data_IF_950016301840
#
_entry.id   IF_950016301840
#
_cell.length_a   1.000
_cell.length_b   1.000
_cell.length_c   1.000
_cell.angle_alpha   90.00
_cell.angle_beta   90.00
_cell.angle_gamma   90.00
#
_symmetry.space_group_name_H-M   'P 1'
#
loop_
_entity.id
_entity.type
_entity.pdbx_description
1 polymer ?
#
# COMPACT_ATOMS: atom_id res chain seq x y z
N UNK A 1 -19.35 -3.44 -7.69
CA UNK A 1 -18.70 -5.00 -7.11
C UNK A 1 -19.07 -4.44 -5.84
N UNK A 2 -18.95 -5.07 -4.80
CA UNK A 2 -19.26 -5.02 -3.66
C UNK A 2 -17.88 -5.98 -2.82
N UNK A 3 -18.13 -4.88 -1.72
CA UNK A 3 -16.64 -5.52 -0.58
C UNK A 3 -17.58 -6.77 0.56
N UNK A 4 -16.61 -7.85 0.70
CA UNK A 4 -16.66 -8.61 1.57
C UNK A 4 -17.03 -7.54 3.07
N UNK A 5 -18.70 -8.10 4.47
CA UNK A 5 -18.26 -7.32 5.20
C UNK A 5 -17.12 -7.68 6.32
N UNK A 6 -16.90 -6.94 7.29
CA UNK A 6 -15.31 -7.17 8.50
C UNK A 6 -15.57 -8.59 8.98
N UNK A 7 -16.74 -9.16 9.61
CA UNK A 7 -16.81 -10.46 10.18
C UNK A 7 -17.43 -11.61 9.29
N UNK A 8 -17.71 -10.96 8.10
CA UNK A 8 -18.14 -12.46 7.10
C UNK A 8 -17.09 -13.36 6.65
N UNK A 9 -17.85 -14.73 6.38
CA UNK A 9 -16.87 -15.50 6.29
C UNK A 9 -17.76 -16.31 4.96
N UNK A 10 -16.83 -17.01 4.11
CA UNK A 10 -16.85 -18.40 3.07
C UNK A 10 -17.00 -19.30 3.48
N UNK A 11 -18.02 -20.44 3.54
CA UNK A 11 -17.59 -21.72 4.14
C UNK A 11 -17.13 -22.50 3.09
N UNK A 12 -16.80 -23.93 3.45
CA UNK A 12 -16.80 -25.15 2.43
C UNK A 12 -18.17 -25.01 1.19
N UNK A 13 -18.73 -25.03 1.23
CA UNK A 13 -20.04 -25.24 0.23
C UNK A 13 -20.10 -23.70 -0.48
N UNK A 14 -19.19 -22.49 -0.23
CA UNK A 14 -19.30 -21.37 -1.22
C UNK A 14 -20.02 -20.52 -0.98
N UNK A 15 -21.30 -20.58 0.18
CA UNK A 15 -21.84 -19.89 0.99
C UNK A 15 -21.59 -18.38 1.91
N UNK A 16 -21.60 -17.52 2.05
CA UNK A 16 -21.70 -16.45 2.70
C UNK A 16 -21.97 -16.65 4.18
N UNK A 17 -21.29 -16.58 5.59
CA UNK A 17 -22.04 -16.52 6.63
C UNK A 17 -21.34 -15.55 7.97
N UNK A 18 -22.38 -15.33 8.42
CA UNK A 18 -22.31 -13.96 9.46
C UNK A 18 -22.15 -14.75 10.96
N UNK A 19 -21.01 -14.27 11.59
CA UNK A 19 -21.27 -14.64 12.75
C UNK A 19 -22.63 -13.87 13.96
N UNK A 20 -23.39 -14.73 14.77
CA UNK A 20 -24.26 -14.38 15.59
C UNK A 20 -23.97 -15.50 17.21
N UNK A 21 -24.50 -14.18 18.12
CA UNK A 21 -24.32 -14.74 19.41
C UNK A 21 -25.84 -15.04 19.93
N UNK A 22 -25.11 -16.16 20.33
CA UNK A 22 -26.97 -17.29 20.32
C UNK A 22 -27.72 -16.58 22.08
N UNK A 23 -28.59 -16.73 22.01
CA UNK A 23 -29.22 -16.43 23.13
C UNK A 23 -30.30 -17.85 23.64
N UNK A 24 -29.77 -18.18 25.04
CA UNK A 24 -30.21 -19.20 25.56
C UNK A 24 -31.83 -18.77 25.54
N UNK A 25 -32.50 -20.61 24.98
CA UNK A 25 -33.92 -20.50 24.56
C UNK A 25 -34.46 -20.78 26.33
N UNK A 26 -33.83 -21.51 27.47
CA UNK A 26 -33.99 -21.70 28.91
C UNK A 26 -33.87 -20.31 29.80
N UNK A 27 -33.13 -19.30 29.51
CA UNK A 27 -32.53 -18.48 30.22
C UNK A 27 -33.01 -16.80 29.69
N UNK A 28 -33.00 -16.89 28.40
CA UNK A 28 -33.06 -15.44 28.04
C UNK A 28 -32.43 -14.65 27.85
N UNK A 29 -31.12 -15.14 28.10
CA UNK A 29 -29.55 -14.37 27.93
C UNK A 29 -28.49 -14.50 27.04
N UNK A 30 -27.86 -13.52 26.36
CA UNK A 30 -27.12 -13.37 25.56
C UNK A 30 -25.85 -14.12 25.91
N UNK A 31 -25.77 -15.57 25.42
CA UNK A 31 -23.84 -16.17 25.84
C UNK A 31 -23.13 -15.71 24.94
N UNK A 32 -21.87 -16.80 25.16
CA UNK A 32 -20.91 -16.04 24.74
C UNK A 32 -20.45 -17.48 23.41
N UNK A 33 -21.18 -18.12 23.47
CA UNK A 33 -21.46 -19.45 21.68
C UNK A 33 -21.99 -18.17 20.37
N UNK A 34 -20.83 -18.21 20.02
CA UNK A 34 -20.95 -17.39 18.60
C UNK A 34 -21.12 -18.53 17.50
N UNK A 35 -22.25 -18.62 16.55
CA UNK A 35 -22.35 -19.70 15.60
C UNK A 35 -22.20 -18.72 14.46
N UNK A 36 -21.98 -19.33 13.07
CA UNK A 36 -21.68 -18.48 11.79
C UNK A 36 -23.72 -19.41 11.14
N UNK A 37 -24.01 -18.57 10.49
CA UNK A 37 -25.17 -18.85 10.13
C UNK A 37 -25.47 -18.15 8.19
N UNK A 38 -25.78 -18.65 7.31
CA UNK A 38 -25.95 -18.41 6.26
C UNK A 38 -27.30 -18.01 6.18
N UNK A 39 -27.59 -17.23 4.97
CA UNK A 39 -28.93 -16.60 5.01
C UNK A 39 -29.96 -17.22 4.86
N UNK A 40 -30.23 -18.69 4.67
CA UNK A 40 -31.23 -19.05 4.67
C UNK A 40 -31.37 -19.64 5.89
N UNK A 41 -30.23 -20.06 6.27
CA UNK A 41 -30.40 -19.96 8.29
C UNK A 41 -31.26 -18.95 9.25
N UNK A 42 -30.27 -18.22 8.75
CA UNK A 42 -30.71 -16.49 9.08
C UNK A 42 -32.44 -16.71 9.64
N UNK A 43 -32.99 -16.69 7.91
CA UNK A 43 -34.29 -16.47 7.69
C UNK A 43 -35.41 -17.48 9.13
N UNK A 44 -34.63 -18.37 9.73
CA UNK A 44 -35.32 -19.33 10.96
C UNK A 44 -35.51 -18.44 11.95
N UNK A 45 -34.90 -17.07 12.53
CA UNK A 45 -34.22 -17.21 14.06
C UNK A 45 -34.70 -15.64 14.03
N UNK A 46 -34.83 -15.07 14.85
CA UNK A 46 -35.24 -13.98 15.56
C UNK A 46 -33.85 -13.39 16.18
N UNK A 47 -33.25 -12.20 14.97
CA UNK A 47 -31.70 -11.89 15.90
C UNK A 47 -32.27 -9.91 16.21
N UNK A 48 -31.01 -10.03 17.53
CA UNK A 48 -31.43 -8.62 18.04
C UNK A 48 -30.02 -7.47 17.23
N UNK A 49 -30.61 -6.20 17.52
CA UNK A 49 -29.68 -5.58 16.97
C UNK A 49 -28.36 -5.47 17.83
N UNK A 50 -27.25 -5.13 17.41
CA UNK A 50 -25.95 -5.28 18.15
C UNK A 50 -25.74 -4.22 19.41
N UNK A 51 -26.53 -3.20 19.46
CA UNK A 51 -26.83 -2.07 19.98
C UNK A 51 -27.89 -2.10 21.41
N UNK A 52 -28.50 -3.60 21.56
CA UNK A 52 -29.40 -3.72 21.94
C UNK A 52 -28.88 -3.96 23.94
N UNK A 53 -29.41 -3.38 24.44
CA UNK A 53 -28.98 -2.93 25.86
C UNK A 53 -28.94 -4.21 26.82
N UNK A 54 -28.13 -4.55 27.45
CA UNK A 54 -27.46 -5.61 27.94
C UNK A 54 -27.67 -5.54 29.64
N UNK A 55 -27.47 -6.64 30.35
CA UNK A 55 -27.17 -6.84 32.25
C UNK A 55 -25.70 -7.18 32.12
N UNK A 56 -25.45 -6.81 33.51
CA UNK A 56 -24.06 -7.28 33.47
C UNK A 56 -24.12 -9.35 33.42
N UNK A 57 -25.70 -9.71 33.75
CA UNK A 57 -25.61 -11.28 33.31
C UNK A 57 -25.43 -11.65 32.02
N UNK A 58 -25.93 -10.62 31.46
CA UNK A 58 -26.32 -10.89 29.77
C UNK A 58 -27.38 -10.91 29.12
N UNK A 59 -28.50 -10.71 30.15
CA UNK A 59 -29.97 -10.82 30.04
C UNK A 59 -30.57 -9.21 29.39
N UNK A 60 -31.54 -9.15 28.41
CA UNK A 60 -31.82 -7.68 27.87
C UNK A 60 -32.84 -6.89 29.35
N UNK A 61 -32.03 -6.02 29.06
CA UNK A 61 -32.69 -4.98 29.50
C UNK A 61 -34.59 -4.39 29.40
N UNK A 62 -34.50 -4.26 28.11
CA UNK A 62 -35.58 -3.87 27.49
C UNK A 62 -36.30 -5.22 27.60
N UNK A 63 -38.15 -5.09 27.87
CA UNK A 63 -39.06 -5.78 27.46
C UNK A 63 -39.27 -6.45 25.96
N UNK A 64 -39.15 -5.28 25.49
CA UNK A 64 -39.44 -5.07 23.82
C UNK A 64 -37.56 -4.46 23.05
N UNK A 65 -37.44 -5.44 22.08
CA UNK A 65 -35.89 -5.08 21.55
C UNK A 65 -36.22 -5.26 19.72
N UNK A 66 -35.61 -4.10 19.50
CA UNK A 66 -35.70 -4.33 18.14
C UNK A 66 -35.12 -5.26 17.36
N UNK A 67 -35.71 -5.90 16.33
CA UNK A 67 -35.40 -7.02 16.14
C UNK A 67 -35.59 -7.38 14.43
N UNK A 68 -34.69 -8.28 13.86
CA UNK A 68 -34.82 -8.27 12.58
C UNK A 68 -35.24 -9.90 12.11
N UNK A 69 -36.65 -10.42 11.13
CA UNK A 69 -36.98 -11.32 11.45
C UNK A 69 -37.52 -11.67 9.41
N UNK A 70 -36.56 -12.35 8.84
CA UNK A 70 -36.66 -12.39 7.60
C UNK A 70 -36.80 -10.99 6.70
N UNK A 71 -35.78 -10.39 7.37
CA UNK A 71 -35.31 -8.95 6.59
C UNK A 71 -36.53 -7.99 6.63
N UNK A 72 -37.38 -8.15 7.87
CA UNK A 72 -37.64 -7.00 8.36
C UNK A 72 -37.74 -6.86 9.41
N UNK A 73 -37.50 -5.56 9.63
CA UNK A 73 -37.34 -4.74 10.65
C UNK A 73 -38.69 -5.08 11.70
N UNK A 74 -38.51 -5.32 13.06
CA UNK A 74 -39.62 -5.23 13.69
C UNK A 74 -39.42 -4.97 15.74
N UNK A 75 -40.31 -4.80 16.17
CA UNK A 75 -39.88 -5.20 17.65
C UNK A 75 -40.44 -6.22 18.36
N UNK A 76 -39.94 -6.79 18.83
CA UNK A 76 -40.12 -8.76 19.48
C UNK A 76 -39.83 -8.47 20.62
N UNK A 77 -40.53 -8.79 21.90
CA UNK A 77 -40.67 -9.25 23.23
C UNK A 77 -38.90 -10.04 23.64
N UNK A 78 -37.95 -9.98 24.20
CA UNK A 78 -36.80 -10.41 25.04
C UNK A 78 -36.91 -12.42 24.61
N UNK A 79 -38.45 -12.97 24.86
CA UNK A 79 -38.61 -14.14 24.94
C UNK A 79 -38.36 -14.94 23.84
N UNK A 80 -39.02 -13.82 22.42
CA UNK A 80 -38.48 -14.47 21.58
C UNK A 80 -37.11 -14.04 20.67
N UNK A 81 -36.39 -14.14 21.02
CA UNK A 81 -34.67 -13.69 20.65
C UNK A 81 -34.04 -14.99 20.15
N UNK A 82 -33.87 -15.20 18.92
CA UNK A 82 -33.09 -16.63 19.22
C UNK A 82 -31.44 -16.02 18.85
N UNK A 83 -30.86 -15.03 18.20
CA UNK A 83 -29.69 -14.62 18.09
C UNK A 83 -29.78 -13.08 18.68
N UNK A 84 -28.45 -12.74 18.74
CA UNK A 84 -28.00 -10.99 18.70
C UNK A 84 -26.96 -11.17 17.87
N UNK A 85 -26.67 -10.30 17.44
CA UNK A 85 -25.39 -9.30 16.41
C UNK A 85 -24.02 -9.08 17.02
N UNK A 86 -22.93 -9.83 16.64
CA UNK A 86 -21.71 -9.71 17.54
C UNK A 86 -21.46 -8.37 17.38
N UNK A 87 -21.45 -7.60 16.51
CA UNK A 87 -20.84 -6.14 16.72
C UNK A 87 -21.43 -5.33 15.89
N UNK A 88 -21.50 -4.01 16.15
CA UNK A 88 -22.14 -2.78 15.17
C UNK A 88 -21.26 -2.77 13.69
N UNK A 89 -20.23 -2.80 13.79
CA UNK A 89 -18.85 -3.38 12.64
C UNK A 89 -19.24 -4.68 12.04
N UNK A 90 -19.95 -5.05 12.40
CA UNK A 90 -20.04 -6.61 11.07
C UNK A 90 -21.15 -6.07 10.08
N UNK A 91 -21.90 -4.95 9.96
CA UNK A 91 -22.60 -4.88 8.75
C UNK A 91 -21.75 -4.12 7.28
N UNK A 92 -20.26 -3.58 7.75
CA UNK A 92 -19.72 -2.98 7.60
C UNK A 92 -18.07 -3.28 6.62
N UNK A 93 -18.30 -2.75 5.93
CA UNK A 93 -16.82 -3.85 4.78
C UNK A 93 -15.17 -3.07 5.96
N UNK A 94 -14.27 -3.36 5.91
CA UNK A 94 -12.91 -3.01 6.67
C UNK A 94 -12.62 -1.72 6.19
N UNK A 95 -12.66 -1.44 5.08
CA UNK A 95 -12.61 0.13 4.57
C UNK A 95 -13.43 1.35 5.71
N UNK A 96 -15.04 0.78 5.37
CA UNK A 96 -16.10 1.65 5.72
C UNK A 96 -15.87 1.78 7.00
N UNK A 97 -14.97 0.45 7.42
CA UNK A 97 -15.40 0.87 9.31
C UNK A 97 -14.14 1.48 9.78
N UNK A 98 -13.21 2.11 8.56
CA UNK A 98 -11.84 3.00 9.34
C UNK A 98 -12.60 4.53 9.45
N UNK A 99 -13.91 5.05 8.87
CA UNK A 99 -14.47 5.71 9.06
C UNK A 99 -15.19 6.28 9.93
N UNK A 100 -14.81 7.63 10.83
CA UNK A 100 -15.02 7.14 12.21
C UNK A 100 -16.45 8.40 12.17
N UNK A 101 -17.43 8.56 12.86
CA UNK A 101 -18.82 9.12 13.13
C UNK A 101 -19.52 8.72 11.66
N UNK A 102 -19.33 7.43 10.90
CA UNK A 102 -20.20 7.03 10.20
C UNK A 102 -21.66 6.69 9.95
N UNK A 103 -22.20 6.64 11.60
CA UNK A 103 -23.49 7.11 11.50
C UNK A 103 -24.18 8.61 11.37
N UNK A 104 -23.43 9.60 11.14
CA UNK A 104 -23.67 10.77 10.69
C UNK A 104 -23.68 11.13 9.39
N UNK A 105 -23.04 10.12 8.53
CA UNK A 105 -22.55 10.38 7.07
C UNK A 105 -23.89 10.20 6.18
N UNK A 106 -23.99 10.57 4.84
CA UNK A 106 -24.99 10.43 4.04
C UNK A 106 -24.49 8.79 3.92
N UNK A 107 -24.86 7.85 3.37
CA UNK A 107 -24.40 6.77 2.88
C UNK A 107 -23.82 6.85 1.06
N UNK A 108 -24.18 7.90 0.72
CA UNK A 108 -23.09 8.15 -0.69
C UNK A 108 -21.99 8.79 -0.09
N UNK A 109 -21.84 10.01 0.47
CA UNK A 109 -20.47 9.89 1.02
C UNK A 109 -19.81 9.29 1.99
N UNK A 110 -19.82 8.03 2.81
CA UNK A 110 -19.79 7.15 3.16
C UNK A 110 -18.87 6.36 1.84
N UNK A 111 -20.24 6.02 1.04
CA UNK A 111 -19.70 5.16 -0.28
C UNK A 111 -18.29 5.63 -0.87
N UNK A 112 -18.49 7.23 -1.39
CA UNK A 112 -17.34 7.75 -1.65
C UNK A 112 -16.14 7.78 -0.87
N UNK A 113 -16.07 8.23 0.63
CA UNK A 113 -14.92 8.16 1.57
C UNK A 113 -14.07 7.10 1.29
N UNK A 114 -15.16 6.08 1.62
CA UNK A 114 -14.28 4.55 1.40
C UNK A 114 -13.93 3.78 0.50
N UNK A 115 -14.00 4.38 -1.14
CA UNK A 115 -14.03 4.38 -2.23
C UNK A 115 -12.17 5.31 -2.32
N UNK A 116 -12.41 6.85 -2.09
CA UNK A 116 -11.18 7.45 -1.75
C UNK A 116 -10.18 7.24 -1.17
N UNK A 117 -10.16 6.44 0.10
CA UNK A 117 -9.23 6.14 0.72
C UNK A 117 -8.38 4.86 0.42
N UNK A 118 -8.99 3.90 -0.28
CA UNK A 118 -8.63 3.21 -1.40
C UNK A 118 -7.24 3.55 -2.74
N UNK A 119 -7.76 4.88 -2.82
CA UNK A 119 -6.38 5.73 -3.69
C UNK A 119 -5.67 6.32 -2.82
N UNK A 120 -5.45 6.65 -1.99
CA UNK A 120 -4.61 7.39 -0.87
C UNK A 120 -3.45 6.71 -1.00
N UNK A 121 -2.39 7.38 -1.71
CA UNK A 121 -1.22 7.39 -2.21
C UNK A 121 -0.32 7.56 -0.06
N UNK A 122 0.90 6.40 -0.65
CA UNK A 122 1.71 6.38 0.45
C UNK A 122 2.89 7.35 0.44
N UNK A 123 2.57 8.59 1.49
CA UNK A 123 3.77 10.02 2.07
C UNK A 123 4.56 9.37 2.74
N UNK A 124 5.89 9.81 2.09
CA UNK A 124 7.16 9.91 3.24
C UNK A 124 6.88 9.88 4.52
N UNK A 125 6.11 10.15 5.19
CA UNK A 125 5.84 10.84 6.99
C UNK A 125 4.51 10.57 6.98
N UNK A 126 3.89 9.31 7.09
CA UNK A 126 2.37 9.41 7.40
C UNK A 126 2.51 9.76 8.85
N UNK A 127 0.79 9.97 9.26
CA UNK A 127 0.37 9.86 10.71
C UNK A 127 -0.81 9.11 11.07
N UNK A 128 -0.42 8.22 11.65
CA UNK A 128 -1.70 7.99 12.62
C UNK A 128 -2.96 8.89 12.46
N UNK A 129 -4.52 8.81 12.49
CA UNK A 129 -5.72 9.63 12.51
C UNK A 129 -5.70 9.82 13.81
N UNK A 130 -5.75 11.05 14.05
CA UNK A 130 -5.71 11.03 16.06
C UNK A 130 -7.40 11.17 16.31
N UNK A 131 -8.04 10.65 15.04
CA UNK A 131 -9.76 10.34 15.35
C UNK A 131 -10.13 9.24 14.19
N UNK A 132 -9.58 7.92 15.15
CA UNK A 132 -9.64 6.83 14.47
C UNK A 132 -11.20 5.71 14.95
N UNK A 133 -11.07 4.56 14.68
CA UNK A 133 -11.86 3.73 14.79
C UNK A 133 -11.45 2.30 15.67
N UNK A 134 -10.47 2.38 15.60
CA UNK A 134 -9.48 1.09 16.49
C UNK A 134 -9.26 0.52 15.28
N UNK A 135 -9.85 -0.03 13.76
CA UNK A 135 -9.62 -0.71 12.89
C UNK A 135 -8.77 -0.49 12.11
N UNK A 136 -7.40 0.71 12.14
CA UNK A 136 -6.43 0.72 11.89
C UNK A 136 -5.26 -0.07 12.38
N UNK A 137 -5.31 -0.16 13.59
CA UNK A 137 -4.55 -1.24 14.14
C UNK A 137 -4.97 -2.53 13.22
N UNK A 138 -5.93 -3.42 13.29
CA UNK A 138 -6.17 -4.75 12.73
C UNK A 138 -5.90 -4.88 11.26
N UNK A 139 -6.11 -3.45 10.57
CA UNK A 139 -6.58 -3.41 8.82
C UNK A 139 -4.57 -3.43 8.54
N UNK A 140 -3.81 -2.78 9.35
CA UNK A 140 -2.50 -2.55 9.13
C UNK A 140 -1.48 -3.89 9.58
N UNK A 141 -2.08 -4.42 10.39
CA UNK A 141 -1.58 -6.06 10.82
C UNK A 141 -1.79 -7.07 9.54
N UNK A 142 -3.76 -6.91 9.78
CA UNK A 142 -3.96 -8.09 8.62
C UNK A 142 -3.12 -7.84 7.09
N UNK A 143 -2.88 -7.10 6.57
CA UNK A 143 -2.43 -6.52 5.12
C UNK A 143 -1.04 -7.04 4.83
N UNK A 144 -0.76 -7.55 5.45
CA UNK A 144 0.55 -8.08 5.28
C UNK A 144 1.72 -7.19 5.29
N UNK A 145 1.32 -5.90 5.09
CA UNK A 145 2.58 -5.16 5.02
C UNK A 145 3.38 -4.58 5.81
N UNK A 146 2.95 -4.97 7.28
CA UNK A 146 3.79 -4.93 8.70
C UNK A 146 4.84 -5.83 8.66
N UNK A 147 5.79 -6.27 9.04
CA UNK A 147 6.85 -7.28 9.74
C UNK A 147 6.61 -7.77 10.93
N UNK A 148 5.61 -8.91 10.82
CA UNK A 148 5.28 -9.51 11.98
C UNK A 148 5.93 -10.87 13.35
N UNK A 149 6.21 -10.44 14.20
CA UNK A 149 7.38 -10.99 14.89
C UNK A 149 6.47 -12.66 15.22
N UNK A 150 7.32 -13.38 15.06
CA UNK A 150 6.52 -15.15 14.80
C UNK A 150 6.36 -15.45 15.97
N UNK A 151 7.70 -15.52 17.11
CA UNK A 151 7.71 -15.97 18.52
C UNK A 151 8.28 -14.95 19.35
N UNK A 152 7.49 -14.79 20.63
CA UNK A 152 7.86 -14.55 21.15
C UNK A 152 9.51 -13.95 21.58
N UNK A 153 10.23 -13.35 22.46
CA UNK A 153 11.35 -12.47 22.80
C UNK A 153 11.84 -11.18 22.53
N UNK A 154 13.10 -11.37 22.97
CA UNK A 154 13.91 -9.82 22.72
C UNK A 154 14.63 -9.65 22.08
N UNK A 155 14.30 -8.31 21.56
CA UNK A 155 15.21 -7.68 20.50
C UNK A 155 16.64 -7.71 20.54
N UNK A 156 17.15 -8.24 19.63
CA UNK A 156 18.76 -7.94 20.28
C UNK A 156 19.37 -7.14 19.25
N UNK A 157 19.25 -7.15 18.11
CA UNK A 157 19.97 -6.12 17.37
C UNK A 157 18.60 -5.12 16.18
N UNK A 158 19.07 -4.06 16.08
CA UNK A 158 18.42 -3.63 15.06
C UNK A 158 18.63 -2.76 14.29
N UNK A 159 18.29 -3.12 12.71
CA UNK A 159 19.04 -2.41 11.30
C UNK A 159 17.43 -1.95 10.62
N UNK A 160 17.89 -1.05 9.50
CA UNK A 160 17.39 -0.87 8.42
C UNK A 160 16.84 -1.38 8.09
N UNK A 161 17.27 -2.63 7.45
CA UNK A 161 16.98 -3.43 6.50
C UNK A 161 16.74 -5.17 7.08
N UNK A 162 17.23 -5.04 8.68
CA UNK A 162 16.55 -6.20 9.19
C UNK A 162 16.66 -6.31 10.59
N UNK A 163 15.87 -6.94 11.08
CA UNK A 163 16.02 -6.87 12.74
C UNK A 163 15.61 -8.21 13.91
N UNK A 164 16.26 -8.55 14.90
CA UNK A 164 16.87 -9.76 15.16
C UNK A 164 16.14 -10.26 16.22
N UNK A 165 15.49 -11.05 16.42
CA UNK A 165 14.58 -11.75 18.16
C UNK A 165 15.20 -12.69 18.60
N UNK A 166 15.80 -12.27 19.51
CA UNK A 166 16.05 -13.87 20.48
C UNK A 166 14.69 -13.81 21.17
N UNK A 167 14.59 -15.62 20.73
CA UNK A 167 13.78 -16.25 21.19
C UNK A 167 14.04 -16.38 22.79
N UNK A 168 13.04 -16.30 23.80
CA UNK A 168 12.97 -16.11 25.44
C UNK A 168 11.82 -17.47 25.05
N UNK A 169 12.31 -18.34 26.29
CA UNK A 169 11.60 -19.13 27.09
C UNK A 169 11.23 -19.35 28.41
N UNK A 170 10.39 -18.86 29.25
CA UNK A 170 10.05 -19.50 30.53
C UNK A 170 10.10 -20.81 30.94
N UNK A 171 11.45 -21.34 30.96
CA UNK A 171 11.02 -22.96 31.69
C UNK A 171 11.86 -22.61 33.46
N UNK A 172 11.23 -23.87 33.99
CA UNK A 172 11.25 -23.77 35.61
C UNK A 172 11.48 -22.07 36.01
N UNK A 173 10.79 -21.15 35.66
CA UNK A 173 10.85 -19.63 36.29
C UNK A 173 12.24 -19.05 35.55
N UNK A 174 12.78 -19.85 34.96
CA UNK A 174 14.36 -18.81 34.15
C UNK A 174 13.55 -18.70 32.66
N UNK A 175 14.33 -17.59 32.57
CA UNK A 175 14.27 -17.06 31.18
C UNK A 175 15.62 -17.73 30.52
N UNK A 176 14.98 -18.75 29.40
CA UNK A 176 16.35 -19.51 28.87
C UNK A 176 16.03 -18.56 27.19
N UNK A 177 17.49 -18.75 26.56
CA UNK A 177 17.50 -17.65 25.65
C UNK A 177 18.07 -19.23 24.46
N UNK A 178 16.57 -18.66 23.15
CA UNK A 178 16.61 -19.71 22.75
C UNK A 178 17.19 -19.42 21.12
N UNK A 179 17.06 -19.91 19.70
CA UNK A 179 17.33 -19.20 18.28
C UNK A 179 17.17 -18.11 18.35
N UNK A 180 17.88 -17.37 17.19
CA UNK A 180 17.88 -16.18 16.81
C UNK A 180 17.10 -15.90 15.61
N UNK A 181 15.87 -15.19 15.52
CA UNK A 181 15.13 -15.35 13.86
C UNK A 181 15.89 -13.72 13.71
N UNK A 182 15.67 -14.10 12.42
CA UNK A 182 16.21 -12.59 11.43
C UNK A 182 14.77 -12.57 10.59
N UNK A 183 14.53 -11.01 10.72
CA UNK A 183 13.48 -10.48 9.87
C UNK A 183 13.90 -9.50 9.07
N UNK A 184 14.10 -9.60 7.91
CA UNK A 184 14.13 -8.80 6.67
C UNK A 184 13.13 -8.13 6.45
N UNK A 185 13.46 -6.46 6.42
CA UNK A 185 12.67 -5.09 5.66
C UNK A 185 12.85 -5.38 4.13
N UNK A 186 11.47 -4.92 3.55
CA UNK A 186 11.77 -4.30 2.34
C UNK A 186 12.03 -2.79 2.08
N UNK A 187 12.44 -2.56 1.37
CA UNK A 187 13.38 -0.99 1.28
C UNK A 187 13.19 -0.71 -0.13
N UNK A 188 12.86 0.28 -0.22
CA UNK A 188 12.51 0.97 -1.75
C UNK A 188 12.39 0.21 -2.72
N UNK A 189 11.46 -1.07 -2.63
CA UNK A 189 10.79 -1.05 -3.81
C UNK A 189 9.25 -0.78 -4.35
N UNK A 190 9.39 -1.00 -5.72
CA UNK A 190 8.45 -0.40 -6.87
C UNK A 190 7.12 -1.35 -6.38
N UNK A 191 6.08 -0.35 -6.51
CA UNK A 191 4.76 -1.53 -6.25
C UNK A 191 4.06 -1.38 -7.48
N UNK A 192 3.05 -1.78 -7.98
CA UNK A 192 2.43 -2.38 -9.24
C UNK A 192 1.89 -0.83 -9.55
N UNK A 193 1.94 0.00 -8.54
CA UNK A 193 0.54 1.32 -9.25
C UNK A 193 2.19 2.35 -9.10
N UNK A 194 3.54 2.08 -8.98
CA UNK A 194 4.63 2.96 -9.31
C UNK A 194 4.98 3.70 -8.15
N UNK A 195 4.09 3.84 -6.56
CA UNK A 195 4.53 3.84 -5.19
C UNK A 195 5.90 3.43 -4.80
N UNK A 196 6.30 4.18 -3.79
CA UNK A 196 7.36 3.47 -2.82
C UNK A 196 6.65 2.38 -1.62
N UNK A 197 7.28 1.00 -2.03
CA UNK A 197 6.47 0.45 -0.92
C UNK A 197 8.80 0.02 0.08
N UNK A 198 8.25 0.58 1.17
CA UNK A 198 9.57 0.80 2.39
C UNK A 198 8.85 0.37 3.64
N UNK A 199 9.83 -0.71 4.26
CA UNK A 199 9.37 -0.45 5.79
C UNK A 199 10.27 -0.46 6.66
N UNK A 200 10.00 0.20 7.90
CA UNK A 200 10.83 0.46 8.72
C UNK A 200 10.65 -0.22 10.00
N UNK A 201 11.75 -0.67 10.70
CA UNK A 201 11.49 -1.01 11.90
C UNK A 201 10.49 0.09 13.28
N UNK A 202 9.90 -1.00 14.15
CA UNK A 202 9.65 -0.05 14.81
C UNK A 202 10.06 0.10 16.43
N UNK A 203 10.74 -1.29 16.42
CA UNK A 203 10.55 -1.45 18.02
C UNK A 203 12.39 -1.18 18.01
N UNK A 204 13.06 -0.68 18.95
CA UNK A 204 14.50 -0.74 19.41
C UNK A 204 15.17 -2.01 20.19
N UNK A 205 16.55 -2.17 20.24
CA UNK A 205 17.67 -2.69 20.57
C UNK A 205 16.95 -2.92 22.56
N UNK A 206 16.47 -4.42 22.70
CA UNK A 206 16.59 -4.60 24.71
C UNK A 206 14.81 -4.71 24.76
N UNK A 207 13.55 -4.06 23.63
CA UNK A 207 12.53 -4.78 23.55
C UNK A 207 12.11 -6.31 23.87
N UNK A 208 11.09 -6.14 24.44
CA UNK A 208 10.19 -7.69 24.47
C UNK A 208 9.46 -7.66 23.66
N UNK A 209 8.82 -8.66 22.51
CA UNK A 209 8.42 -8.69 21.68
C UNK A 209 7.41 -10.25 21.90
N UNK A 210 6.17 -9.86 21.36
CA UNK A 210 5.35 -11.09 21.77
C UNK A 210 5.34 -11.49 20.69
N UNK A 211 4.26 -12.73 20.57
CA UNK A 211 4.09 -13.67 19.54
C UNK A 211 2.74 -12.74 18.36
N UNK A 212 2.95 -12.47 17.03
CA UNK A 212 1.73 -11.90 16.34
C UNK A 212 2.10 -9.85 17.04
N UNK A 213 2.81 -9.28 17.36
CA UNK A 213 3.55 -8.24 17.38
C UNK A 213 4.07 -7.51 16.39
N UNK A 214 4.07 -6.28 15.58
CA UNK A 214 4.55 -5.63 14.62
C UNK A 214 5.99 -5.02 14.76
N UNK A 215 6.50 -5.54 14.00
CA UNK A 215 8.10 -5.40 14.17
C UNK A 215 8.65 -4.02 13.60
N UNK A 216 7.72 -3.87 13.04
CA UNK A 216 8.55 -2.74 11.37
C UNK A 216 6.78 -2.47 10.77
N UNK A 217 6.50 -1.44 10.46
CA UNK A 217 5.72 -0.48 10.04
C UNK A 217 5.99 -0.77 8.21
N UNK A 218 4.68 -0.88 7.43
CA UNK A 218 4.76 -0.45 5.86
C UNK A 218 4.77 0.77 4.96
N UNK A 219 4.92 0.77 4.16
CA UNK A 219 3.55 1.92 3.82
C UNK A 219 2.73 2.41 3.92
N UNK A 220 2.02 3.63 4.27
CA UNK A 220 1.29 3.88 4.66
C UNK A 220 0.60 3.65 6.32
N UNK A 221 1.60 3.49 7.34
CA UNK A 221 1.57 3.34 8.60
C UNK A 221 2.37 3.94 9.71
N UNK A 222 2.20 4.17 10.88
CA UNK A 222 2.79 4.79 12.01
C UNK A 222 2.74 3.73 13.07
N UNK A 223 3.36 3.05 13.40
CA UNK A 223 3.68 2.42 14.84
C UNK A 223 2.58 1.35 15.01
N UNK A 224 2.52 0.78 13.90
CA UNK A 224 1.55 -0.57 13.76
C UNK A 224 0.09 -0.20 13.46
N UNK A 225 -0.26 0.95 13.03
CA UNK A 225 -1.62 1.69 12.64
C UNK A 225 -1.60 1.95 11.32
N UNK A 226 -3.02 1.83 10.61
CA UNK A 226 -3.11 2.04 9.28
C UNK A 226 -2.98 3.85 9.21
N UNK A 227 -2.14 4.56 8.55
CA UNK A 227 -1.78 5.78 8.09
C UNK A 227 -1.71 6.02 6.73
N UNK A 228 -2.96 6.58 6.13
CA UNK A 228 -2.83 6.68 5.17
C UNK A 228 -2.99 8.07 4.14
N UNK A 229 -2.83 9.15 5.93
CA UNK A 229 -2.78 10.98 5.43
C UNK A 229 -1.72 11.32 6.67
N UNK A 230 -2.11 12.05 6.90
CA UNK A 230 -1.64 13.59 8.17
C UNK A 230 -2.46 14.39 8.42
N UNK A 231 -2.86 14.57 9.96
CA UNK A 231 -3.44 14.92 10.37
C UNK A 231 -3.23 16.34 10.51
N UNK A 232 -4.01 17.56 10.10
CA UNK A 232 -3.89 18.91 9.64
C UNK A 232 -4.91 19.52 10.17
N UNK A 233 -4.74 21.52 10.84
CA UNK A 233 -5.43 21.78 11.23
C UNK A 233 -6.28 22.87 10.30
N UNK A 234 -7.30 22.41 10.08
CA UNK A 234 -8.89 23.01 9.18
C UNK A 234 -9.37 23.87 9.87
N UNK A 235 -9.64 25.58 9.04
CA UNK A 235 -10.81 26.00 9.60
C UNK A 235 -11.27 26.26 8.25
N UNK A 236 -13.24 26.20 8.78
CA UNK A 236 -14.28 26.58 8.49
C UNK A 236 -14.21 27.66 8.22
N UNK A 237 -13.63 28.39 6.89
CA UNK A 237 -14.56 29.91 6.60
C UNK A 237 -14.48 30.18 5.03
N UNK A 238 -15.51 31.03 4.78
CA UNK A 238 -14.84 32.08 3.29
C UNK A 238 -13.74 31.94 3.55
N UNK A 239 -12.94 32.21 2.41
CA UNK A 239 -11.78 33.10 2.16
C UNK A 239 -11.71 33.66 0.09
N UNK A 240 -11.86 34.48 0.29
CA UNK A 240 -11.93 35.57 -1.08
C UNK A 240 -12.53 34.55 -2.45
N UNK A 241 -13.52 33.53 -2.38
CA UNK A 241 -13.54 32.62 -3.40
C UNK A 241 -12.55 31.50 -3.70
N UNK A 242 -11.72 31.83 -2.71
CA UNK A 242 -10.35 30.23 -3.00
C UNK A 242 -10.94 29.15 -3.06
N UNK A 243 -11.60 29.20 -1.80
CA UNK A 243 -12.87 27.83 -1.89
C UNK A 243 -13.84 27.60 -2.12
N UNK A 244 -14.45 28.15 -3.25
CA UNK A 244 -15.68 28.14 -4.18
C UNK A 244 -15.66 26.56 -4.76
N UNK A 245 -17.27 26.29 -4.70
CA UNK A 245 -17.04 24.25 -4.83
C UNK A 245 -16.45 24.17 -3.44
N UNK A 246 -15.69 23.07 -4.29
CA UNK A 246 -14.85 21.61 -3.35
C UNK A 246 -13.18 22.36 -3.46
N UNK A 247 -13.24 23.32 -3.46
CA UNK A 247 -11.88 23.90 -3.92
C UNK A 247 -11.38 23.80 -2.77
N UNK A 248 -10.05 23.41 -1.72
CA UNK A 248 -9.52 23.60 -0.50
C UNK A 248 -7.75 24.50 -1.07
N UNK A 249 -8.00 25.04 0.27
CA UNK A 249 -6.96 26.00 0.24
C UNK A 249 -5.69 25.69 1.09
N UNK A 250 -4.51 25.65 0.57
CA UNK A 250 -3.87 24.91 1.75
C UNK A 250 -2.59 26.33 2.05
N UNK A 251 -2.11 25.90 3.05
CA UNK A 251 -0.50 27.08 3.23
C UNK A 251 0.38 25.82 2.99
N UNK A 252 1.09 27.01 2.58
CA UNK A 252 2.51 26.99 1.92
C UNK A 252 3.53 26.21 2.76
N UNK A 253 2.93 26.29 4.16
CA UNK A 253 3.63 25.45 5.13
C UNK A 253 3.84 24.29 4.96
N UNK A 254 2.76 23.98 3.78
CA UNK A 254 2.40 22.39 4.53
C UNK A 254 3.12 21.87 3.08
N UNK A 255 3.66 22.59 2.18
CA UNK A 255 4.29 22.07 1.29
C UNK A 255 5.91 21.98 2.04
N UNK A 256 6.07 23.32 2.54
CA UNK A 256 8.02 23.64 3.34
C UNK A 256 7.85 22.17 4.28
N UNK A 257 6.76 21.79 4.99
CA UNK A 257 7.69 20.83 6.03
C UNK A 257 7.35 19.54 5.24
N UNK A 258 7.08 19.45 3.70
CA UNK A 258 7.07 17.84 3.37
C UNK A 258 5.66 17.00 3.30
N UNK A 259 4.30 17.47 4.03
CA UNK A 259 3.90 16.66 4.67
C UNK A 259 2.96 16.13 3.68
N UNK A 260 2.75 16.28 2.58
CA UNK A 260 2.00 15.46 1.59
C UNK A 260 3.10 14.63 0.39
N UNK A 261 4.42 14.82 0.85
CA UNK A 261 5.46 14.40 -0.27
C UNK A 261 5.55 12.96 -0.13
N UNK A 262 4.83 12.66 -1.64
CA UNK A 262 4.95 10.51 -1.82
C UNK A 262 6.49 10.74 -2.74
N UNK A 263 6.42 9.24 -2.32
CA UNK A 263 8.01 8.55 -3.13
C UNK A 263 7.30 7.80 -4.18
N UNK A 264 7.73 7.88 -5.55
CA UNK A 264 7.17 7.35 -7.04
C UNK A 264 8.87 6.49 -7.42
N UNK A 265 8.85 5.14 -8.21
CA UNK A 265 9.58 4.58 -8.67
C UNK A 265 9.09 4.15 -9.41
N UNK A 266 9.45 4.56 -10.73
CA UNK A 266 9.76 4.24 -12.37
C UNK A 266 10.49 3.39 -12.18
N UNK A 267 10.24 2.48 -13.49
CA UNK A 267 10.97 1.79 -14.52
C UNK A 267 10.76 2.03 -15.76
N UNK A 268 12.13 2.19 -16.20
CA UNK A 268 12.27 2.54 -17.17
C UNK A 268 13.52 1.79 -18.44
N UNK A 269 12.68 0.81 -19.21
CA UNK A 269 13.47 -0.23 -20.19
C UNK A 269 13.96 -0.03 -21.45
N UNK A 270 15.39 -0.56 -21.71
CA UNK A 270 15.89 -0.48 -23.23
C UNK A 270 16.60 -1.62 -23.31
N UNK A 271 16.17 -2.29 -24.42
CA UNK A 271 16.38 -3.20 -25.08
C UNK A 271 17.28 -2.75 -26.04
N UNK A 272 18.09 -4.01 -26.08
CA UNK A 272 19.21 -4.34 -27.77
C UNK A 272 18.47 -4.94 -28.39
N UNK A 273 18.33 -4.77 -29.71
CA UNK A 273 18.28 -5.77 -30.83
C UNK A 273 18.74 -6.33 -32.33
N UNK A 274 18.57 -7.25 -32.63
CA UNK A 274 19.21 -7.62 -33.95
C UNK A 274 18.11 -7.03 -35.21
N UNK A 275 18.64 -6.46 -35.83
CA UNK A 275 18.01 -5.33 -37.07
C UNK A 275 18.90 -5.98 -38.18
N UNK A 276 17.77 -6.02 -39.55
CA UNK A 276 18.57 -6.33 -40.72
C UNK A 276 19.90 -5.71 -41.08
N UNK A 277 20.06 -4.25 -40.57
CA UNK A 277 21.08 -3.66 -40.82
C UNK A 277 22.23 -3.74 -39.95
N UNK A 278 22.25 -4.53 -39.00
CA UNK A 278 23.05 -4.89 -38.22
C UNK A 278 22.08 -5.12 -36.29
N UNK A 279 23.02 -5.60 -35.56
CA UNK A 279 22.75 -5.36 -34.32
C UNK A 279 22.88 -3.99 -33.51
N UNK A 280 22.04 -3.58 -32.63
CA UNK A 280 22.02 -2.53 -32.34
C UNK A 280 22.70 -2.88 -31.14
N UNK A 281 23.48 -1.37 -30.06
CA UNK A 281 24.47 -1.92 -29.68
C UNK A 281 24.35 -0.51 -28.18
N UNK A 282 24.19 -1.00 -27.09
CA UNK A 282 24.29 -0.24 -25.83
C UNK A 282 26.16 0.40 -25.77
N UNK A 283 26.07 1.95 -26.04
CA UNK A 283 27.59 2.26 -26.11
C UNK A 283 27.40 4.07 -25.63
N UNK A 284 28.48 4.30 -24.74
CA UNK A 284 28.55 5.53 -24.47
C UNK A 284 28.98 6.40 -26.00
N UNK A 285 29.56 5.81 -26.93
CA UNK A 285 29.38 6.34 -27.89
C UNK A 285 28.41 6.82 -28.87
N UNK A 286 27.52 8.01 -28.70
CA UNK A 286 26.33 8.39 -29.10
C UNK A 286 26.58 9.37 -30.39
N UNK A 287 26.24 9.52 -31.53
CA UNK A 287 26.67 10.40 -32.30
C UNK A 287 25.41 11.83 -31.97
N UNK A 288 26.41 12.82 -32.22
CA UNK A 288 25.09 14.59 -31.99
C UNK A 288 25.15 14.49 -30.35
N UNK A 289 26.12 13.94 -29.55
CA UNK A 289 26.13 14.29 -27.67
C UNK A 289 27.43 14.80 -26.93
N UNK A 290 27.11 15.52 -26.68
CA UNK A 290 27.70 16.40 -26.03
C UNK A 290 28.35 15.47 -24.77
N UNK A 291 29.64 15.91 -24.37
CA UNK A 291 30.36 15.28 -23.40
C UNK A 291 29.49 15.54 -21.60
N UNK A 292 28.71 16.81 -21.86
CA UNK A 292 28.58 17.06 -20.59
C UNK A 292 27.11 16.12 -20.04
N UNK A 293 26.57 15.98 -21.04
CA UNK A 293 25.05 14.44 -21.27
C UNK A 293 25.61 13.58 -21.21
N UNK A 294 26.77 13.09 -21.07
CA UNK A 294 27.59 11.67 -21.36
C UNK A 294 28.57 11.42 -19.76
N UNK A 295 28.02 12.58 -18.92
CA UNK A 295 28.74 12.59 -18.04
C UNK A 295 28.76 11.55 -16.65
N UNK A 296 27.05 11.44 -16.89
CA UNK A 296 26.43 10.35 -15.70
C UNK A 296 26.72 9.16 -16.60
N UNK A 297 26.99 8.62 -17.55
CA UNK A 297 27.00 7.39 -18.04
C UNK A 297 28.56 6.88 -17.99
N UNK A 298 28.41 5.56 -17.37
CA UNK A 298 29.75 4.38 -17.04
C UNK A 298 30.02 4.45 -18.81
N UNK A 299 31.60 3.76 -18.89
CA UNK A 299 32.47 3.39 -19.94
C UNK A 299 31.22 2.09 -20.46
N UNK A 300 30.20 1.38 -20.42
CA UNK A 300 29.29 0.89 -21.13
C UNK A 300 28.29 1.88 -21.78
N UNK A 301 27.75 3.09 -21.24
CA UNK A 301 26.91 4.16 -22.01
C UNK A 301 25.45 3.95 -20.56
N UNK A 302 25.63 3.30 -19.73
CA UNK A 302 24.44 3.11 -18.61
C UNK A 302 24.95 4.09 -17.74
N UNK A 303 23.73 4.86 -17.25
CA UNK A 303 23.91 5.64 -15.98
C UNK A 303 24.15 4.81 -14.51
N UNK A 304 24.79 5.88 -14.19
CA UNK A 304 25.22 5.26 -12.47
C UNK A 304 23.92 5.47 -11.80
N UNK A 305 24.60 4.47 -10.90
CA UNK A 305 23.60 4.62 -9.61
C UNK A 305 23.82 5.25 -8.89
N UNK A 306 22.39 6.58 -8.32
CA UNK A 306 22.79 7.61 -7.48
C UNK A 306 23.06 9.00 -8.03
N UNK A 307 23.04 8.68 -9.53
CA UNK A 307 22.92 9.96 -10.46
C UNK A 307 21.37 10.93 -10.48
N UNK A 308 21.40 11.70 -9.79
CA UNK A 308 20.49 13.11 -10.06
C UNK A 308 19.95 13.23 -11.79
N UNK A 309 19.17 12.89 -12.22
CA UNK A 309 18.87 13.08 -13.95
C UNK A 309 17.37 13.57 -14.23
N UNK A 310 17.32 14.46 -14.64
CA UNK A 310 16.61 15.34 -15.31
C UNK A 310 16.04 15.05 -16.71
N UNK A 311 14.50 15.53 -16.57
CA UNK A 311 14.00 15.72 -18.02
C UNK A 311 15.28 15.39 -19.40
N UNK A 312 15.07 14.54 -20.13
CA UNK A 312 16.07 15.03 -21.71
C UNK A 312 17.53 14.32 -21.30
N UNK A 313 17.79 13.81 -19.91
CA UNK A 313 19.10 12.97 -19.85
C UNK A 313 19.04 11.54 -20.35
N UNK A 314 20.02 11.12 -20.49
CA UNK A 314 20.44 9.96 -21.16
C UNK A 314 20.61 8.95 -20.08
N UNK A 315 19.60 7.58 -19.86
CA UNK A 315 19.81 7.01 -18.86
C UNK A 315 20.39 5.48 -19.42
N UNK A 316 19.92 5.05 -21.04
CA UNK A 316 21.09 3.98 -21.55
C UNK A 316 21.23 4.58 -22.92
N UNK A 317 22.70 4.62 -23.01
CA UNK A 317 23.12 5.07 -24.70
C UNK A 317 22.64 4.02 -25.47
N UNK A 318 22.28 3.91 -26.25
CA UNK A 318 21.68 3.00 -27.44
C UNK A 318 22.06 3.72 -29.17
N UNK A 319 22.81 2.84 -29.46
CA UNK A 319 23.32 3.07 -31.16
C UNK A 319 22.69 2.19 -32.04
N UNK A 320 21.43 2.79 -33.35
CA UNK A 320 20.98 1.21 -34.18
C UNK A 320 21.86 1.60 -35.09
N UNK A 321 22.21 0.76 -36.26
CA UNK A 321 22.81 0.93 -37.30
C UNK A 321 22.22 1.60 -38.09
N UNK A 322 22.14 2.75 -39.19
CA UNK A 322 21.49 3.15 -40.19
C UNK A 322 21.60 3.15 -41.69
N UNK A 323 20.89 2.62 -42.36
CA UNK A 323 21.73 2.21 -43.46
C UNK A 323 22.11 3.55 -44.85
N UNK A 324 22.66 3.75 -45.29
CA UNK A 324 23.18 4.93 -46.49
C UNK A 324 21.62 5.22 -47.08
N UNK A 325 22.01 7.04 -46.30
CA UNK A 325 20.71 7.03 -47.39
C UNK A 325 21.57 8.31 -47.99
N UNK A 326 21.14 8.15 -49.57
CA UNK A 326 21.58 9.50 -50.33
C UNK A 326 21.24 10.54 -50.05
N UNK A 327 22.21 11.32 -50.00
CA UNK A 327 22.41 12.90 -49.18
C UNK A 327 22.12 14.02 -49.94
N UNK A 328 21.11 14.95 -49.86
CA UNK A 328 20.62 15.92 -50.88
C UNK A 328 22.37 16.97 -51.49
N UNK A 329 22.33 17.34 -52.48
CA UNK A 329 23.32 18.24 -52.97
C UNK A 329 23.82 18.97 -51.99
N UNK A 330 22.51 19.73 -50.95
CA UNK A 330 22.57 20.99 -50.43
C UNK A 330 23.58 19.93 -48.90
N UNK A 331 23.18 18.77 -48.53
CA UNK A 331 23.88 18.07 -47.23
C UNK A 331 24.91 17.57 -47.67
N UNK A 332 25.22 17.11 -48.93
CA UNK A 332 26.70 17.11 -49.88
C UNK A 332 27.83 18.01 -49.85
N UNK A 333 27.23 19.31 -49.87
CA UNK A 333 27.86 20.51 -50.02
C UNK A 333 28.75 20.63 -48.69
N UNK A 334 27.43 20.96 -47.61
CA UNK A 334 27.71 20.98 -45.92
C UNK A 334 29.05 19.79 -45.68
N UNK A 335 28.44 18.42 -46.21
CA UNK A 335 29.55 17.15 -45.64
C UNK A 335 30.98 18.01 -46.12
N UNK A 336 31.29 18.19 -47.65
CA UNK A 336 32.59 18.24 -48.00
C UNK A 336 33.02 19.75 -47.86
N UNK A 337 32.28 20.76 -46.77
CA UNK A 337 32.98 21.97 -46.15
C UNK A 337 33.49 21.63 -44.92
N UNK A 338 32.42 20.66 -43.93
CA UNK A 338 32.64 19.99 -42.22
C UNK A 338 33.45 19.49 -42.38
N UNK A 339 33.71 18.25 -43.64
CA UNK A 339 34.52 16.74 -43.31
C UNK A 339 34.04 16.09 -42.30
N UNK A 340 33.32 16.39 -41.65
CA UNK A 340 32.32 15.12 -40.83
C UNK A 340 31.87 14.21 -41.31
N UNK A 341 32.93 13.22 -41.03
CA UNK A 341 31.98 11.79 -41.06
C UNK A 341 30.72 11.65 -40.52
N UNK A 342 30.05 11.48 -41.24
CA UNK A 342 28.66 10.99 -41.00
C UNK A 342 28.52 9.74 -40.41
N UNK A 343 28.40 9.71 -39.50
CA UNK A 343 28.28 8.14 -38.53
C UNK A 343 27.44 7.52 -38.71
N UNK A 344 27.21 6.16 -39.40
CA UNK A 344 26.12 5.49 -39.85
C UNK A 344 25.75 4.77 -38.67
N UNK A 345 25.35 5.27 -37.84
CA UNK A 345 24.41 5.00 -36.46
C UNK A 345 23.61 6.36 -36.16
N UNK A 346 22.68 5.90 -35.57
CA UNK A 346 21.57 6.96 -35.20
C UNK A 346 21.08 6.52 -34.08
N UNK A 347 21.23 7.58 -32.93
CA UNK A 347 20.72 7.92 -31.50
C UNK A 347 19.56 6.75 -31.46
N UNK A 348 19.26 5.94 -30.70
CA UNK A 348 17.94 5.14 -29.86
C UNK A 348 17.78 4.96 -28.65
N UNK A 349 19.07 5.98 -27.75
CA UNK A 349 19.09 5.84 -26.39
C UNK A 349 17.66 6.06 -25.88
N UNK A 350 17.78 5.90 -24.19
CA UNK A 350 16.28 5.60 -23.16
C UNK A 350 16.99 6.76 -22.82
N UNK A 351 16.07 7.52 -22.77
CA UNK A 351 16.05 9.63 -22.10
C UNK A 351 14.89 9.36 -21.04
N UNK A 352 15.04 10.12 -19.64
CA UNK A 352 14.33 10.66 -18.84
C UNK A 352 13.33 11.50 -19.86
N UNK A 353 11.73 10.86 -19.54
CA UNK A 353 10.81 11.51 -19.88
C UNK A 353 10.42 12.74 -19.67
N UNK A 354 9.71 13.55 -20.82
CA UNK A 354 9.31 15.13 -20.30
C UNK A 354 8.46 15.32 -19.41
N UNK A 355 8.62 16.53 -18.63
CA UNK A 355 8.70 16.43 -17.09
C UNK A 355 9.14 15.85 -15.78
N UNK A 356 9.60 14.36 -16.56
CA UNK A 356 10.46 13.64 -15.47
C UNK A 356 11.89 14.38 -14.52
N UNK A 357 11.99 13.81 -13.41
CA UNK A 357 13.00 13.87 -13.05
C UNK A 357 13.21 12.86 -11.73
N UNK A 358 14.77 12.64 -11.15
CA UNK A 358 14.58 11.76 -9.79
C UNK A 358 16.29 11.54 -9.95
N UNK A 359 16.12 10.13 -8.89
CA UNK A 359 17.40 9.60 -8.87
C UNK A 359 17.73 7.98 -9.03
N UNK A 360 18.50 7.88 -9.79
CA UNK A 360 18.82 5.99 -10.38
C UNK A 360 18.97 5.54 -8.60
N UNK A 361 17.95 4.72 -8.46
CA UNK A 361 17.99 3.83 -7.32
C UNK A 361 18.51 2.78 -7.94
N UNK A 362 18.51 1.95 -8.78
CA UNK A 362 18.88 0.42 -9.30
C UNK A 362 18.71 0.60 -10.61
N UNK A 363 19.62 -0.49 -11.20
CA UNK A 363 20.00 -0.67 -12.64
C UNK A 363 20.20 -2.49 -12.74
N UNK A 364 19.51 -2.55 -13.55
CA UNK A 364 19.36 -4.24 -13.91
C UNK A 364 19.51 -4.36 -15.27
N UNK A 365 20.86 -5.38 -15.50
CA UNK A 365 21.41 -5.14 -17.07
C UNK A 365 20.87 -7.15 -17.22
N UNK A 366 20.04 -7.12 -18.13
CA UNK A 366 19.89 -8.69 -18.36
C UNK A 366 20.96 -8.92 -19.88
N UNK A 367 21.12 -10.43 -19.65
CA UNK A 367 22.09 -10.54 -20.96
C UNK A 367 21.39 -12.18 -21.59
N UNK A 368 21.08 -12.21 -22.48
CA UNK A 368 20.63 -13.55 -23.25
C UNK A 368 21.49 -14.79 -23.05
N UNK A 369 23.29 -14.16 -23.21
CA UNK A 369 23.78 -14.83 -23.20
C UNK A 369 23.97 -16.46 -21.34
N UNK A 370 23.58 -15.08 -20.48
CA UNK A 370 23.86 -15.62 -18.98
C UNK A 370 22.47 -16.63 -18.77
N UNK A 371 21.57 -16.41 -19.83
CA UNK A 371 20.58 -18.05 -19.96
C UNK A 371 19.34 -16.72 -18.93
N UNK A 372 19.19 -15.62 -18.68
CA UNK A 372 18.05 -15.00 -18.35
C UNK A 372 16.84 -14.84 -19.61
N UNK A 373 15.09 -15.46 -18.79
CA UNK A 373 14.35 -14.99 -19.10
C UNK A 373 14.23 -13.79 -19.91
N UNK A 374 14.04 -13.10 -20.63
CA UNK A 374 13.79 -11.95 -21.53
C UNK A 374 12.36 -12.37 -22.01
N UNK A 375 11.47 -11.12 -21.56
CA UNK A 375 10.01 -10.90 -22.31
C UNK A 375 10.14 -11.09 -23.59
N UNK A 376 9.09 -11.79 -24.43
CA UNK A 376 8.99 -11.78 -26.01
C UNK A 376 9.20 -10.66 -26.52
#
# INVERSE_FOLDING_TARGET
>A
VNSLSSFAKVNNSGFIETPYRRVDPDTGKVTDRIDYLTADEEDNYVVAQANARLGDDGAFLDEEVISRFRGENTVIKRERLDYMDVSPKQVVSAATACIPFLENDDSNRALMGANMQRQAVPLMNPESPIVGTGMEHVSAKDSGAAVICKYEGIVEKVEAKQVWVRRVKEIDGQEVKGDLDKYRMQKFIRSNQGTCYNQRPIVSEGDRVVKGEILADGPSMEKGELALGRNVMVGFMTWDGYNYEDAIIMSERLVKDDVYTSIHIEEYESESRDTKLGPEEITRDIPNVGEDALRNLDERGIIRIGAEVKDGDLLVGKVTPKGVTELTAEERLLHAIFGEKAREVRDTSLRVPHGGGGIILDVKVFNREDGDELPP
#
